data_IF_870337250244
#
_entry.id   IF_870337250244
#
_cell.length_a   1.000
_cell.length_b   1.000
_cell.length_c   1.000
_cell.angle_alpha   90.00
_cell.angle_beta   90.00
_cell.angle_gamma   90.00
#
_symmetry.space_group_name_H-M   'P 1'
#
loop_
_entity.id
_entity.type
_entity.pdbx_description
1 polymer ?
#
# COMPACT_ATOMS: atom_id res chain seq x y z
N UNK A 1 -3.31 -27.51 11.54
CA UNK A 1 -3.01 -27.62 10.03
C UNK A 1 -2.17 -26.20 10.19
N UNK A 2 -0.59 -25.75 9.46
CA UNK A 2 0.27 -24.82 9.87
C UNK A 2 0.33 -24.66 8.40
N UNK A 3 -1.04 -23.34 8.23
CA UNK A 3 -0.62 -22.47 7.09
C UNK A 3 0.23 -22.16 6.45
N UNK A 4 0.84 -22.79 5.78
CA UNK A 4 1.86 -21.98 4.93
C UNK A 4 1.42 -20.88 4.23
N UNK A 5 2.13 -19.83 4.88
CA UNK A 5 1.48 -18.20 4.02
C UNK A 5 2.72 -18.52 3.47
N UNK A 6 2.82 -18.45 1.88
CA UNK A 6 3.64 -17.98 0.53
C UNK A 6 3.80 -16.41 0.39
N UNK A 7 5.04 -15.96 0.85
CA UNK A 7 4.96 -14.62 0.14
C UNK A 7 6.19 -14.90 -0.66
N UNK A 8 6.62 -13.66 -1.57
CA UNK A 8 7.73 -13.68 -2.29
C UNK A 8 8.09 -12.38 -1.99
N UNK A 9 9.94 -12.15 -2.23
CA UNK A 9 10.38 -10.75 -2.28
C UNK A 9 10.61 -10.64 -3.63
N UNK A 10 10.13 -9.70 -3.92
CA UNK A 10 9.92 -9.21 -5.44
C UNK A 10 11.41 -7.81 -5.34
N UNK A 11 11.86 -7.75 -6.44
CA UNK A 11 12.72 -6.82 -6.66
C UNK A 11 12.52 -5.78 -8.02
N UNK A 12 12.53 -4.33 -7.89
CA UNK A 12 12.42 -3.27 -9.13
C UNK A 12 13.77 -2.50 -8.94
N UNK A 13 14.29 -2.30 -9.93
CA UNK A 13 15.56 -1.35 -9.67
C UNK A 13 16.49 -1.02 -8.66
N UNK A 14 16.26 -2.45 -7.96
CA UNK A 14 17.51 -2.63 -6.87
C UNK A 14 16.58 -2.54 -5.26
N UNK A 15 15.11 -2.20 -5.52
CA UNK A 15 14.27 -1.84 -4.18
C UNK A 15 13.14 -3.16 -4.47
N UNK A 16 13.64 -4.04 -3.27
CA UNK A 16 12.61 -5.02 -2.49
C UNK A 16 11.47 -4.78 -1.97
N UNK A 17 10.42 -5.61 -2.28
CA UNK A 17 9.09 -5.87 -1.65
C UNK A 17 8.81 -6.57 -1.70
N UNK A 18 7.69 -7.28 -0.86
CA UNK A 18 7.05 -8.06 -0.11
C UNK A 18 5.54 -7.90 -1.04
N UNK A 19 5.04 -9.35 -1.75
CA UNK A 19 4.02 -9.83 -2.76
C UNK A 19 3.78 -10.82 -1.53
N UNK A 20 2.32 -11.40 -2.05
CA UNK A 20 1.78 -12.88 -2.10
C UNK A 20 0.74 -13.43 -3.06
N UNK A 21 0.98 -14.62 -2.96
CA UNK A 21 0.02 -15.23 -4.19
C UNK A 21 -0.97 -15.04 -4.70
N UNK A 22 -2.09 -14.75 -3.58
CA UNK A 22 -3.80 -14.58 -3.36
C UNK A 22 -3.87 -13.58 -4.32
N UNK A 23 -3.36 -11.97 -4.56
CA UNK A 23 -3.42 -11.11 -5.34
C UNK A 23 -2.33 -11.18 -6.53
N UNK A 24 -1.75 -11.72 -6.72
CA UNK A 24 -0.81 -11.68 -8.04
C UNK A 24 -1.28 -12.47 -9.45
N UNK A 25 -2.56 -12.78 -9.80
CA UNK A 25 -3.69 -13.18 -10.31
C UNK A 25 -4.13 -12.03 -10.56
N UNK A 26 -4.32 -10.87 -9.61
CA UNK A 26 -4.98 -9.44 -10.11
C UNK A 26 -4.32 -8.34 -10.79
N UNK A 27 -4.26 -8.20 -12.21
CA UNK A 27 -3.58 -7.59 -13.20
C UNK A 27 -3.82 -5.81 -12.37
N UNK A 28 -5.81 -5.69 -12.22
CA UNK A 28 -6.07 -4.17 -12.07
C UNK A 28 -5.52 -3.94 -10.66
N UNK A 29 -4.75 -4.40 -9.95
CA UNK A 29 -4.36 -4.27 -8.93
C UNK A 29 -2.86 -3.60 -8.55
N UNK A 30 -2.32 -2.54 -7.98
CA UNK A 30 -1.28 -2.50 -7.35
C UNK A 30 -0.97 -2.56 -5.85
N UNK A 31 -0.04 -3.62 -5.68
CA UNK A 31 0.07 -4.09 -3.73
C UNK A 31 1.24 -4.36 -3.36
N UNK A 32 1.94 -4.49 -2.63
CA UNK A 32 2.70 -4.90 -1.62
C UNK A 32 3.07 -4.28 -0.69
N UNK A 33 4.13 -4.87 -0.04
CA UNK A 33 4.66 -4.24 1.32
C UNK A 33 5.97 -3.92 0.67
N UNK A 34 6.94 -2.96 0.96
CA UNK A 34 8.03 -1.97 0.29
C UNK A 34 8.85 -1.96 1.73
N UNK A 35 9.99 -2.43 1.45
CA UNK A 35 11.36 -2.17 2.35
C UNK A 35 11.45 -0.50 2.59
N UNK A 36 12.66 -0.52 3.19
CA UNK A 36 13.37 0.80 4.23
C UNK A 36 13.54 2.00 2.90
N UNK A 37 14.12 1.75 1.79
CA UNK A 37 14.86 2.70 0.67
C UNK A 37 13.41 2.96 -0.20
N UNK A 38 12.65 2.48 -0.09
CA UNK A 38 11.22 3.25 -0.59
C UNK A 38 11.05 4.67 -0.75
N UNK A 39 10.93 5.21 -1.76
CA UNK A 39 10.59 6.89 -1.85
C UNK A 39 9.12 6.70 -2.68
N UNK A 40 8.17 8.16 -2.20
CA UNK A 40 7.14 7.94 -3.22
C UNK A 40 7.65 8.43 -4.95
N UNK A 41 8.70 9.31 -5.06
CA UNK A 41 9.21 8.83 -6.61
C UNK A 41 9.64 7.57 -7.25
N UNK A 42 10.21 6.90 -6.27
CA UNK A 42 10.60 5.38 -6.70
C UNK A 42 9.32 4.74 -7.33
N UNK A 43 8.38 4.84 -5.70
CA UNK A 43 6.88 3.73 -6.16
C UNK A 43 6.29 4.45 -7.63
N UNK A 44 6.26 5.98 -8.04
CA UNK A 44 5.95 6.19 -9.46
C UNK A 44 6.29 5.45 -10.50
N UNK A 45 7.71 5.84 -10.31
CA UNK A 45 8.44 5.13 -11.68
C UNK A 45 8.79 3.54 -11.60
N UNK A 46 8.24 2.87 -10.78
CA UNK A 46 9.01 1.00 -10.56
C UNK A 46 7.63 0.67 -11.37
N UNK A 47 6.62 1.52 -10.86
CA UNK A 47 4.87 0.59 -11.16
C UNK A 47 3.85 1.45 -11.68
N UNK A 48 4.61 2.23 -12.37
CA UNK A 48 4.19 3.17 -13.46
C UNK A 48 2.74 4.44 -13.16
N UNK A 49 2.80 4.73 -11.87
CA UNK A 49 2.17 5.31 -11.09
C UNK A 49 1.16 7.00 -11.35
N UNK A 50 1.29 7.18 -12.80
CA UNK A 50 1.89 8.31 -12.90
C UNK A 50 0.51 9.34 -12.49
N UNK A 51 -0.89 8.45 -13.01
CA UNK A 51 -2.38 8.50 -12.90
C UNK A 51 -2.75 8.35 -11.48
N UNK A 52 -1.96 7.94 -10.43
CA UNK A 52 -2.52 7.63 -9.32
C UNK A 52 -2.25 8.92 -8.46
N UNK A 53 -3.49 8.53 -7.84
CA UNK A 53 -3.58 9.82 -6.68
C UNK A 53 -2.82 8.85 -5.38
N UNK A 54 -1.82 9.15 -4.56
CA UNK A 54 -1.18 8.34 -3.16
C UNK A 54 -1.56 9.14 -2.16
N UNK A 55 -2.32 8.56 -1.50
CA UNK A 55 -3.31 8.64 0.05
C UNK A 55 -2.32 8.31 1.03
N UNK A 56 -1.59 9.53 1.70
CA UNK A 56 -1.47 8.68 3.09
C UNK A 56 -2.16 9.49 4.33
N UNK A 57 -2.04 9.00 5.53
CA UNK A 57 -2.33 9.25 7.31
C UNK A 57 -1.87 9.89 7.99
N UNK A 58 -2.24 10.89 8.75
CA UNK A 58 -1.49 11.07 10.07
C UNK A 58 -1.95 9.77 11.11
N UNK A 59 -0.97 9.10 10.94
CA UNK A 59 -1.19 7.64 11.61
C UNK A 59 -1.28 8.28 13.80
N UNK A 60 -2.01 7.23 14.51
CA UNK A 60 -1.77 8.22 15.63
C UNK A 60 -2.20 6.59 16.48
N UNK A 61 -2.40 5.57 15.87
CA UNK A 61 -2.08 4.36 16.68
C UNK A 61 -3.88 4.06 17.07
N UNK A 62 -4.80 4.22 16.23
CA UNK A 62 -5.99 4.32 16.71
C UNK A 62 -6.77 3.12 15.70
N UNK A 63 -8.18 3.07 16.19
CA UNK A 63 -9.27 2.30 15.29
C UNK A 63 -9.97 3.36 14.11
N UNK A 64 -9.91 4.32 14.00
CA UNK A 64 -10.26 5.32 12.94
C UNK A 64 -9.55 4.63 11.82
N UNK A 65 -10.89 4.67 10.68
CA UNK A 65 -10.48 4.47 9.51
C UNK A 65 -11.13 5.09 8.09
N UNK A 66 -10.89 5.32 7.22
CA UNK A 66 -11.62 6.46 6.10
C UNK A 66 -11.83 5.84 5.10
N UNK A 67 -13.20 5.58 5.00
CA UNK A 67 -13.83 5.38 3.15
C UNK A 67 -13.72 5.98 2.30
N UNK A 68 -12.95 6.29 1.20
CA UNK A 68 -12.80 7.27 0.25
C UNK A 68 -13.34 7.15 -1.21
N UNK A 69 -14.24 7.88 -0.84
CA UNK A 69 -14.92 8.07 -2.03
C UNK A 69 -14.54 8.76 -3.54
N UNK A 70 -13.38 9.66 -3.25
CA UNK A 70 -12.74 10.60 -3.91
C UNK A 70 -11.52 10.94 -3.08
N UNK A 71 -10.41 11.50 -3.98
CA UNK A 71 -9.38 11.82 -3.91
C UNK A 71 -9.44 13.62 -2.96
N UNK A 72 -8.58 13.44 -1.11
CA UNK A 72 -8.63 14.50 -0.55
C UNK A 72 -7.61 15.07 -0.68
N UNK A 73 -7.56 16.47 -0.56
CA UNK A 73 -6.57 17.08 -0.31
C UNK A 73 -5.84 17.13 0.50
N UNK A 74 -6.65 17.24 1.89
CA UNK A 74 -5.98 17.62 3.08
C UNK A 74 -5.60 15.82 3.85
N UNK A 75 -4.34 15.85 4.48
CA UNK A 75 -4.01 14.69 5.20
C UNK A 75 -5.11 13.97 6.16
N UNK A 76 -5.73 13.27 5.98
CA UNK A 76 -6.63 12.35 7.19
C UNK A 76 -5.57 11.86 8.50
N UNK A 77 -6.39 11.70 9.26
CA UNK A 77 -6.08 11.63 10.98
C UNK A 77 -6.66 10.47 11.03
N UNK A 78 -5.73 9.33 11.56
CA UNK A 78 -6.09 7.88 11.40
C UNK A 78 -5.47 6.76 11.01
N UNK A 79 -5.81 5.46 10.84
CA UNK A 79 -4.64 4.29 10.65
C UNK A 79 -5.19 3.64 9.67
N UNK A 80 -6.35 3.76 9.06
CA UNK A 80 -6.27 2.64 8.40
C UNK A 80 -7.64 3.24 7.11
N UNK A 81 -7.01 3.09 5.59
CA UNK A 81 -7.68 3.49 4.48
C UNK A 81 -8.02 2.27 3.88
N UNK A 82 -9.60 2.60 3.21
CA UNK A 82 -10.71 2.24 2.26
C UNK A 82 -10.86 2.43 1.22
N UNK A 83 -11.01 2.23 0.03
CA UNK A 83 -11.69 2.91 -1.57
C UNK A 83 -11.78 1.56 -2.14
N UNK A 84 -12.62 2.39 -3.25
CA UNK A 84 -13.71 1.30 -4.54
C UNK A 84 -13.14 2.04 -5.68
N UNK A 85 -12.75 3.34 -5.55
CA UNK A 85 -12.74 4.62 -6.44
C UNK A 85 -10.71 3.49 -6.85
N UNK A 86 -10.90 3.90 -8.48
CA UNK A 86 -9.36 3.17 -9.48
C UNK A 86 -8.61 4.59 -8.90
N UNK A 87 -7.32 4.50 -9.19
CA UNK A 87 -6.30 5.11 -9.12
C UNK A 87 -6.15 5.51 -8.05
N UNK A 88 -6.63 5.14 -6.98
CA UNK A 88 -6.46 5.72 -5.40
C UNK A 88 -5.07 4.84 -5.03
N UNK A 89 -4.04 4.64 -4.66
CA UNK A 89 -2.95 4.29 -4.20
C UNK A 89 -2.74 4.22 -2.91
N UNK A 90 -3.75 3.46 -1.75
CA UNK A 90 -3.85 3.28 -0.04
C UNK A 90 -2.23 3.17 0.35
N UNK A 91 -1.92 4.18 1.50
CA UNK A 91 -0.52 3.40 1.66
C UNK A 91 -0.58 3.93 3.62
N UNK A 92 0.07 3.07 4.31
CA UNK A 92 0.14 3.23 5.45
C UNK A 92 1.49 2.57 5.99
N UNK A 93 2.46 3.91 6.77
CA UNK A 93 3.45 4.13 6.81
C UNK A 93 3.25 3.23 8.01
N UNK A 94 4.45 2.04 8.32
CA UNK A 94 5.12 1.42 9.36
C UNK A 94 6.63 1.32 10.21
N UNK A 95 7.01 0.83 11.06
CA UNK A 95 8.12 0.83 11.47
C UNK A 95 7.57 -0.25 13.25
N UNK A 96 7.73 -1.66 12.35
CA UNK A 96 7.14 -2.48 13.83
C UNK A 96 5.22 -2.62 13.82
N UNK A 97 4.85 -1.71 13.53
CA UNK A 97 3.51 -1.92 13.59
C UNK A 97 3.31 -3.31 12.67
N UNK A 98 2.11 -3.66 12.63
CA UNK A 98 1.60 -4.89 12.01
C UNK A 98 0.48 -3.98 10.75
N UNK A 99 1.12 -4.13 9.51
CA UNK A 99 0.54 -3.77 8.41
C UNK A 99 -0.60 -5.07 7.64
N UNK A 100 -1.78 -4.77 7.76
CA UNK A 100 -2.95 -5.57 7.31
C UNK A 100 -2.84 -4.97 5.90
N UNK A 101 -3.37 -5.63 4.49
CA UNK A 101 -3.88 -5.05 3.63
C UNK A 101 -4.98 -6.30 3.20
N UNK A 102 -6.11 -5.73 2.70
CA UNK A 102 -7.59 -6.45 2.27
C UNK A 102 -8.06 -6.21 1.21
#
# INVERSE_FOLDING_TARGET
MKNNFSYFLEEKEKLSFFTFPKLRNIDSIVYGFTTKHWTKKALIENFNLKNFSIISLKQIHSDKFHFLKEVHSKRLVGDALITTVPNILLTVKTADCLPILI
#
